data_IF_222268466205
#
_entry.id   IF_222268466205
#
_cell.length_a   1.000
_cell.length_b   1.000
_cell.length_c   1.000
_cell.angle_alpha   90.00
_cell.angle_beta   90.00
_cell.angle_gamma   90.00
#
_symmetry.space_group_name_H-M   'P 1'
#
loop_
_entity.id
_entity.type
_entity.pdbx_description
1 polymer ?
#
# COMPACT_ATOMS: atom_id res chain seq x y z
N UNK A 1 -5.53 -30.40 0.83
CA UNK A 1 -6.29 -29.29 1.35
C UNK A 1 -5.23 -28.05 2.08
N UNK A 2 -4.43 -28.61 3.11
CA UNK A 2 -3.87 -27.58 3.63
C UNK A 2 -3.11 -26.56 2.48
N UNK A 3 -2.40 -26.40 1.64
CA UNK A 3 -2.16 -25.82 0.84
C UNK A 3 -3.01 -24.97 0.02
N UNK A 4 -3.96 -25.18 -0.34
CA UNK A 4 -5.19 -24.69 -0.80
C UNK A 4 -5.73 -24.02 -0.19
N UNK A 5 -5.66 -24.25 1.24
CA UNK A 5 -6.16 -23.33 2.33
C UNK A 5 -5.15 -22.11 2.76
N UNK A 6 -3.81 -22.24 3.02
CA UNK A 6 -3.22 -21.72 2.93
C UNK A 6 -2.72 -20.66 1.94
N UNK A 7 -3.04 -20.99 0.46
CA UNK A 7 -3.05 -19.94 -0.52
C UNK A 7 -4.07 -19.09 -0.87
N UNK A 8 -5.19 -19.33 -0.27
CA UNK A 8 -6.34 -18.74 -0.49
C UNK A 8 -6.31 -17.70 1.13
N UNK A 9 -5.72 -17.65 1.76
CA UNK A 9 -5.71 -17.06 3.69
C UNK A 9 -4.67 -16.01 2.76
N UNK A 10 -3.51 -16.50 2.00
CA UNK A 10 -2.56 -15.26 1.63
C UNK A 10 -2.75 -14.49 0.34
N UNK A 11 -3.55 -14.72 -0.61
CA UNK A 11 -4.61 -13.94 -1.18
C UNK A 11 -5.69 -12.92 -0.73
N UNK A 12 -6.10 -13.56 -0.02
CA UNK A 12 -6.91 -12.56 0.78
C UNK A 12 -6.59 -11.47 1.82
N UNK A 13 -5.69 -11.91 2.53
CA UNK A 13 -4.79 -10.79 3.16
C UNK A 13 -3.82 -9.93 2.53
N UNK A 14 -3.29 -10.24 0.97
CA UNK A 14 -2.69 -9.25 0.24
C UNK A 14 -4.00 -8.20 -0.41
N UNK A 15 -5.20 -9.24 -0.80
CA UNK A 15 -6.00 -8.27 -1.22
C UNK A 15 -6.42 -6.87 0.20
N UNK A 16 -6.68 -7.57 0.98
CA UNK A 16 -6.85 -6.71 2.23
C UNK A 16 -5.68 -5.47 2.03
N UNK A 17 -4.31 -5.50 2.07
CA UNK A 17 -3.23 -4.83 2.14
C UNK A 17 -3.77 -3.78 1.03
N UNK A 18 -3.77 -4.52 0.07
CA UNK A 18 -3.94 -3.72 -1.60
C UNK A 18 -5.11 -2.45 -1.20
N UNK A 19 -6.20 -2.87 -1.03
CA UNK A 19 -7.53 -2.43 -0.80
C UNK A 19 -7.09 -1.04 0.60
N UNK A 20 -6.31 -1.34 1.55
CA UNK A 20 -6.37 -0.50 3.12
C UNK A 20 -5.42 0.89 2.13
N UNK A 21 -4.21 0.37 1.43
CA UNK A 21 -3.16 1.01 1.09
C UNK A 21 -3.74 2.20 -0.40
N UNK A 22 -4.88 1.69 -1.25
CA UNK A 22 -5.46 2.49 -1.87
C UNK A 22 -6.82 3.67 -1.16
N UNK A 23 -7.14 3.00 0.01
CA UNK A 23 -8.08 3.98 0.97
C UNK A 23 -7.35 5.28 1.58
N UNK A 24 -6.08 4.14 2.03
CA UNK A 24 -5.08 5.72 2.99
C UNK A 24 -4.31 6.65 1.74
N UNK A 25 -4.39 6.52 0.29
CA UNK A 25 -3.81 7.20 -0.69
C UNK A 25 -5.21 8.39 -1.31
N UNK A 26 -6.47 7.62 -0.96
CA UNK A 26 -7.13 8.76 -1.45
C UNK A 26 -7.62 9.32 -0.36
N UNK A 27 -7.61 9.24 0.84
CA UNK A 27 -7.31 10.21 1.98
C UNK A 27 -6.18 11.22 2.26
N UNK A 28 -4.87 10.50 2.05
CA UNK A 28 -3.43 11.13 2.16
C UNK A 28 -2.92 11.91 0.51
N UNK A 29 -3.66 10.98 -0.41
CA UNK A 29 -2.85 11.55 -1.59
C UNK A 29 -1.06 10.90 -1.46
N UNK A 30 -0.34 10.76 -0.67
CA UNK A 30 0.72 10.27 -0.29
C UNK A 30 1.13 8.88 -1.75
N UNK A 31 1.76 9.48 -2.84
CA UNK A 31 2.36 8.23 -3.66
C UNK A 31 2.69 6.98 -3.38
N UNK A 32 3.09 7.14 -2.27
CA UNK A 32 3.52 6.05 -1.06
C UNK A 32 2.73 4.81 -1.29
N UNK A 33 1.40 5.06 -0.71
CA UNK A 33 0.05 4.24 -0.56
C UNK A 33 -0.21 3.79 -1.88
N UNK A 34 0.04 4.49 -2.81
CA UNK A 34 -0.10 4.26 -4.27
C UNK A 34 0.42 2.47 -4.85
N UNK A 35 1.88 3.44 -4.64
CA UNK A 35 2.88 2.17 -5.17
C UNK A 35 2.70 1.30 -4.62
N UNK A 36 2.43 1.06 -3.20
CA UNK A 36 2.91 -0.27 -2.60
C UNK A 36 0.76 -0.86 -2.41
N UNK A 37 0.21 -0.58 -2.78
CA UNK A 37 -1.16 -0.50 -3.67
C UNK A 37 -1.04 -1.93 -5.13
N UNK A 38 0.04 -1.20 -5.91
CA UNK A 38 0.50 -1.74 -7.21
C UNK A 38 1.26 -3.24 -7.25
N UNK A 39 2.12 -2.70 -5.82
CA UNK A 39 2.87 -3.73 -5.64
C UNK A 39 2.08 -4.94 -4.93
N UNK A 40 1.25 -5.00 -3.85
CA UNK A 40 0.27 -6.01 -3.51
C UNK A 40 -0.50 -6.42 -3.92
N UNK A 41 -1.45 -5.28 -5.25
CA UNK A 41 -1.95 -6.23 -6.39
C UNK A 41 -1.43 -6.89 -7.67
N UNK A 42 -0.10 -6.72 -7.79
CA UNK A 42 0.61 -7.44 -8.41
C UNK A 42 1.24 -8.75 -8.20
N UNK A 43 1.24 -8.95 -6.65
CA UNK A 43 1.81 -9.84 -5.91
C UNK A 43 0.87 -11.09 -5.90
N UNK A 44 -0.39 -10.45 -5.98
CA UNK A 44 -1.94 -11.11 -5.52
C UNK A 44 -1.79 -11.80 -6.86
N UNK A 45 -1.53 -11.22 -8.30
CA UNK A 45 -1.89 -11.47 -9.75
C UNK A 45 -0.81 -13.05 -9.70
N UNK A 46 0.29 -13.14 -9.09
CA UNK A 46 1.32 -13.68 -9.11
C UNK A 46 1.13 -14.70 -8.64
N UNK A 47 0.92 -14.55 -7.05
CA UNK A 47 0.44 -15.52 -6.74
C UNK A 47 -1.03 -16.08 -6.96
N UNK A 48 -1.86 -15.77 -7.63
CA UNK A 48 -3.33 -16.38 -8.16
C UNK A 48 -2.69 -17.26 -9.66
N UNK A 49 -1.93 -17.09 -10.68
CA UNK A 49 -0.61 -17.47 -11.39
C UNK A 49 -0.94 -18.96 -11.42
N UNK A 50 0.21 -19.11 -9.97
CA UNK A 50 0.70 -20.32 -9.69
C UNK A 50 -0.51 -20.95 -9.22
N UNK A 51 -1.29 -20.58 -8.42
CA UNK A 51 -2.58 -21.04 -7.79
C UNK A 51 -3.80 -21.44 -8.92
N UNK A 52 -3.78 -20.98 -10.20
CA UNK A 52 -4.39 -21.20 -11.12
C UNK A 52 -4.08 -22.88 -11.66
N UNK A 53 -2.73 -23.00 -11.81
CA UNK A 53 -2.15 -24.19 -12.32
C UNK A 53 -2.73 -25.40 -11.54
N UNK A 54 -2.74 -25.13 -10.07
CA UNK A 54 -3.23 -26.37 -8.79
C UNK A 54 -4.52 -26.57 -9.64
N UNK A 55 -5.46 -25.52 -9.66
CA UNK A 55 -6.87 -25.56 -10.08
C UNK A 55 -7.35 -26.33 -11.45
N UNK A 56 -6.65 -25.94 -12.36
CA UNK A 56 -6.52 -26.02 -14.05
C UNK A 56 -5.05 -27.21 -14.26
N UNK A 57 -4.97 -28.42 -13.79
CA UNK A 57 -4.50 -29.43 -14.45
C UNK A 57 -4.26 -28.76 -15.68
N UNK A 58 -3.29 -29.10 -16.56
CA UNK A 58 -2.55 -28.95 -18.14
C UNK A 58 -3.57 -30.42 -17.96
N UNK A 59 -3.93 -30.22 -20.08
CA UNK A 59 -5.13 -31.18 -20.69
C UNK A 59 -4.20 -32.62 -21.39
N UNK A 60 -2.59 -32.18 -21.00
CA UNK A 60 -1.77 -32.27 -21.86
C UNK A 60 -0.55 -32.71 -20.68
N UNK A 61 -0.15 -33.88 -20.57
CA UNK A 61 1.37 -34.38 -19.29
C UNK A 61 1.94 -33.16 -19.95
N UNK A 62 2.20 -32.23 -19.35
CA UNK A 62 3.45 -31.62 -19.22
C UNK A 62 5.05 -31.96 -18.47
N UNK A 63 6.07 -31.59 -19.28
CA UNK A 63 7.04 -32.02 -18.88
C UNK A 63 7.17 -31.51 -17.38
N UNK A 64 7.67 -32.65 -15.85
CA UNK A 64 8.15 -31.66 -15.06
C UNK A 64 8.64 -30.37 -14.83
N UNK A 65 9.24 -29.75 -15.77
CA UNK A 65 10.27 -29.09 -16.14
C UNK A 65 9.86 -27.56 -17.12
N UNK A 66 8.86 -27.15 -17.17
CA UNK A 66 7.60 -27.01 -18.20
C UNK A 66 7.77 -25.34 -17.73
N UNK A 67 8.46 -24.44 -17.23
CA UNK A 67 7.78 -22.98 -17.22
C UNK A 67 6.27 -23.09 -17.78
N UNK A 68 5.17 -23.10 -17.40
CA UNK A 68 4.04 -22.97 -17.83
C UNK A 68 3.64 -21.06 -17.65
N UNK A 69 3.25 -20.66 -18.45
CA UNK A 69 2.88 -19.11 -18.47
C UNK A 69 4.01 -18.31 -18.56
N UNK A 70 5.65 -18.60 -18.75
CA UNK A 70 6.59 -17.75 -18.60
C UNK A 70 6.08 -16.01 -19.28
N UNK A 71 5.69 -15.79 -19.74
CA UNK A 71 5.10 -14.05 -20.27
C UNK A 71 4.16 -13.95 -19.54
N UNK A 72 3.50 -14.19 -18.56
CA UNK A 72 2.68 -13.97 -18.09
C UNK A 72 3.13 -13.65 -16.62
N UNK A 73 4.60 -14.73 -16.06
CA UNK A 73 5.89 -14.66 -15.00
C UNK A 73 6.41 -13.11 -15.42
N UNK A 74 6.73 -13.22 -16.32
CA UNK A 74 7.66 -12.29 -16.71
C UNK A 74 7.30 -10.68 -16.21
N UNK A 75 6.08 -10.30 -17.20
CA UNK A 75 5.21 -9.25 -17.00
C UNK A 75 5.00 -9.43 -15.73
N UNK A 76 4.30 -9.71 -14.85
CA UNK A 76 4.23 -9.87 -13.02
C UNK A 76 5.49 -9.86 -12.45
N UNK A 77 6.78 -10.30 -12.43
CA UNK A 77 7.63 -9.94 -12.10
C UNK A 77 8.70 -9.15 -12.05
N UNK A 78 7.96 -8.05 -13.45
CA UNK A 78 8.77 -6.50 -14.01
C UNK A 78 8.23 -6.13 -12.81
N UNK A 79 6.26 -6.12 -12.78
CA UNK A 79 5.33 -5.60 -12.08
C UNK A 79 6.20 -4.99 -10.94
N UNK A 80 5.98 -6.00 -10.42
CA UNK A 80 6.55 -6.60 -8.55
C UNK A 80 8.14 -5.67 -8.47
N UNK A 81 9.00 -5.97 -9.32
CA UNK A 81 10.37 -4.85 -9.55
C UNK A 81 9.75 -3.13 -9.39
N UNK A 82 8.99 -3.28 -10.74
CA UNK A 82 8.61 -1.76 -10.97
C UNK A 82 8.31 -1.05 -9.49
N UNK A 83 6.99 -1.70 -9.10
CA UNK A 83 6.52 -0.77 -7.70
C UNK A 83 7.40 -1.15 -6.37
N UNK A 84 8.24 -2.24 -5.93
CA UNK A 84 9.07 -2.32 -5.31
C UNK A 84 10.37 -0.95 -5.17
N UNK A 85 10.56 -1.03 -6.74
CA UNK A 85 11.58 -0.08 -7.02
C UNK A 85 10.65 1.56 -6.89
N UNK A 86 9.45 1.59 -7.02
CA UNK A 86 8.95 3.36 -7.11
C UNK A 86 8.58 3.36 -5.42
N UNK A 87 8.29 2.48 -4.58
CA UNK A 87 7.85 2.50 -3.15
C UNK A 87 9.43 2.84 -2.26
N UNK A 88 10.38 2.53 -2.66
CA UNK A 88 11.67 2.95 -2.43
C UNK A 88 12.34 4.21 -2.60
N UNK A 89 11.97 4.50 -3.99
CA UNK A 89 12.28 6.01 -4.84
C UNK A 89 11.48 7.13 -3.84
N UNK A 90 9.72 6.73 -3.69
CA UNK A 90 9.58 7.98 -3.47
C UNK A 90 9.28 8.05 -1.51
N UNK A 91 10.40 6.85 -0.95
CA UNK A 91 10.43 6.75 0.41
C UNK A 91 11.72 7.74 0.66
N UNK A 92 12.86 7.51 0.10
CA UNK A 92 13.73 8.03 -0.52
C UNK A 92 14.30 8.94 -0.48
N UNK A 93 12.65 9.61 -1.22
CA UNK A 93 12.49 11.15 -2.35
C UNK A 93 13.60 11.74 -3.41
N UNK A 94 14.12 10.55 -4.20
CA UNK A 94 15.24 10.38 -5.23
C UNK A 94 14.83 9.91 -6.46
N UNK A 95 15.42 10.34 -7.66
CA UNK A 95 15.11 9.60 -8.75
C UNK A 95 16.44 8.89 -8.97
N UNK A 96 16.33 7.72 -9.98
CA UNK A 96 17.44 7.39 -10.31
C UNK A 96 17.45 5.98 -11.26
N UNK A 97 18.00 6.03 -12.42
CA UNK A 97 18.34 5.00 -13.49
C UNK A 97 18.20 3.73 -13.05
N UNK A 98 18.70 3.64 -12.06
CA UNK A 98 19.14 2.09 -11.69
C UNK A 98 17.91 1.36 -12.18
N UNK A 99 16.29 2.03 -11.74
CA UNK A 99 15.21 1.42 -11.71
C UNK A 99 15.33 0.68 -12.83
N UNK A 100 15.15 0.94 -13.90
CA UNK A 100 15.19 0.50 -15.30
C UNK A 100 16.40 -0.53 -15.53
N UNK A 101 17.35 -0.14 -15.21
CA UNK A 101 18.50 -0.78 -15.51
C UNK A 101 18.25 -2.74 -14.49
N UNK A 102 17.46 -2.66 -13.43
CA UNK A 102 17.28 -3.94 -12.57
C UNK A 102 16.07 -4.24 -13.42
N UNK A 103 14.96 -3.73 -13.97
CA UNK A 103 13.90 -3.99 -14.55
C UNK A 103 14.23 -4.89 -16.40
N UNK A 104 15.53 -4.20 -16.63
CA UNK A 104 15.57 -4.59 -18.05
C UNK A 104 16.41 -5.65 -17.71
N UNK A 105 17.48 -5.84 -17.37
CA UNK A 105 18.44 -6.81 -16.47
C UNK A 105 17.16 -8.16 -15.97
N UNK A 106 16.67 -8.10 -15.52
CA UNK A 106 15.60 -8.70 -14.90
C UNK A 106 14.56 -9.73 -16.26
N UNK A 107 14.28 -8.66 -17.13
CA UNK A 107 13.75 -9.40 -18.57
C UNK A 107 14.16 -9.74 -19.48
N UNK A 108 15.65 -9.10 -19.55
CA UNK A 108 16.93 -9.85 -20.69
C UNK A 108 17.00 -11.14 -19.80
N UNK A 109 17.69 -10.98 -18.64
CA UNK A 109 17.61 -12.50 -17.91
C UNK A 109 17.07 -13.58 -17.70
N UNK A 110 15.61 -13.05 -18.24
CA UNK A 110 14.40 -14.28 -17.91
C UNK A 110 14.33 -14.63 -19.34
N UNK A 111 14.32 -13.59 -20.30
CA UNK A 111 14.26 -14.26 -21.90
C UNK A 111 15.02 -15.20 -22.40
N UNK A 112 16.64 -14.61 -21.73
CA UNK A 112 17.79 -15.29 -22.23
C UNK A 112 17.44 -16.64 -21.60
N UNK A 113 17.58 -16.86 -20.35
CA UNK A 113 17.11 -18.09 -19.65
C UNK A 113 16.30 -19.31 -20.40
N UNK A 114 15.04 -18.86 -20.89
CA UNK A 114 13.99 -19.44 -21.59
C UNK A 114 14.41 -19.82 -23.27
N UNK A 115 15.29 -18.96 -23.50
CA UNK A 115 15.94 -19.34 -25.52
C UNK A 115 17.05 -20.39 -25.80
N UNK A 116 18.05 -19.75 -24.25
CA UNK A 116 19.34 -20.37 -25.10
C UNK A 116 20.18 -21.51 -23.71
N UNK A 117 19.01 -21.84 -23.11
CA UNK A 117 19.29 -23.07 -21.88
C UNK A 117 18.36 -23.96 -22.08
N UNK A 118 18.63 -25.29 -21.79
CA UNK A 118 18.29 -26.44 -22.00
C UNK A 118 16.73 -26.76 -21.30
N UNK A 119 16.19 -27.52 -21.57
CA UNK A 119 14.97 -28.13 -20.07
C UNK A 119 15.79 -28.50 -19.42
N UNK A 120 15.28 -27.99 -17.89
CA UNK A 120 15.63 -28.72 -16.94
C UNK A 120 15.91 -27.59 -15.19
N UNK A 121 16.05 -28.62 -14.28
CA UNK A 121 16.08 -27.94 -13.07
C UNK A 121 16.71 -26.36 -13.30
N UNK A 122 18.34 -26.58 -14.03
CA UNK A 122 19.00 -25.15 -13.58
C UNK A 122 18.22 -24.25 -14.91
N UNK A 123 17.65 -24.08 -15.52
CA UNK A 123 17.16 -23.26 -16.67
C UNK A 123 15.53 -22.87 -15.46
N UNK A 124 15.19 -23.93 -14.76
CA UNK A 124 13.93 -23.06 -14.09
C UNK A 124 14.71 -22.11 -12.19
N UNK A 125 15.49 -22.76 -12.20
CA UNK A 125 16.54 -21.89 -10.90
C UNK A 125 16.88 -20.54 -11.44
N UNK A 126 17.76 -20.41 -12.90
CA UNK A 126 17.88 -19.22 -13.30
C UNK A 126 16.97 -18.62 -13.55
N UNK A 127 15.94 -18.90 -14.33
CA UNK A 127 14.59 -17.80 -14.72
C UNK A 127 14.06 -17.35 -13.46
N UNK A 128 13.88 -18.11 -12.34
CA UNK A 128 13.02 -17.77 -10.93
C UNK A 128 14.12 -16.63 -10.06
N UNK A 129 15.48 -17.13 -10.10
CA UNK A 129 16.31 -16.50 -9.39
C UNK A 129 16.40 -14.85 -10.05
N UNK A 130 16.06 -14.64 -11.31
CA UNK A 130 16.38 -13.49 -11.67
C UNK A 130 15.58 -12.02 -10.98
N UNK A 131 14.36 -13.03 -10.34
CA UNK A 131 13.52 -11.73 -9.67
C UNK A 131 14.51 -11.60 -8.34
N UNK A 132 15.48 -12.35 -7.74
CA UNK A 132 16.18 -12.37 -6.44
C UNK A 132 17.77 -11.38 -6.87
N UNK A 133 17.79 -11.42 -8.04
CA UNK A 133 18.85 -10.32 -8.62
C UNK A 133 18.04 -9.23 -8.47
N UNK A 134 17.01 -8.61 -8.73
CA UNK A 134 16.35 -7.36 -8.92
C UNK A 134 16.30 -7.00 -7.77
N UNK A 135 15.87 -8.16 -6.56
CA UNK A 135 16.04 -7.64 -4.98
C UNK A 135 17.23 -7.38 -4.39
N UNK A 136 18.12 -8.04 -4.64
CA UNK A 136 19.51 -7.45 -4.09
C UNK A 136 20.23 -6.49 -4.75
N UNK A 137 19.66 -6.23 -5.73
CA UNK A 137 19.89 -4.62 -6.57
C UNK A 137 19.26 -3.84 -5.55
N UNK A 138 18.38 -3.77 -5.43
CA UNK A 138 17.26 -2.78 -4.33
C UNK A 138 17.32 -2.57 -3.31
N UNK A 139 18.07 -3.42 -2.41
CA UNK A 139 18.12 -3.57 -1.26
C UNK A 139 19.87 -3.26 -0.92
N UNK A 140 20.99 -3.49 -2.23
CA UNK A 140 22.03 -2.66 -2.37
C UNK A 140 21.98 -1.32 -2.50
N UNK A 141 21.01 -0.82 -3.48
CA UNK A 141 20.90 0.86 -3.31
C UNK A 141 20.37 1.42 -2.48
N UNK A 142 19.89 0.52 -1.55
CA UNK A 142 18.93 1.24 0.18
C UNK A 142 20.34 1.17 1.02
N UNK A 143 21.16 0.12 1.17
CA UNK A 143 22.53 0.22 2.02
C UNK A 143 23.33 1.45 1.28
N UNK A 144 23.79 1.62 -0.47
CA UNK A 144 24.62 2.44 -0.51
C UNK A 144 23.99 3.79 -0.10
N UNK A 145 22.46 4.07 -0.29
CA UNK A 145 22.27 5.66 -0.10
C UNK A 145 22.16 5.56 1.68
N UNK A 146 21.92 4.40 2.22
CA UNK A 146 22.12 4.63 3.86
C UNK A 146 24.17 5.20 4.31
N UNK A 147 24.90 4.14 3.65
CA UNK A 147 25.90 4.96 4.16
C UNK A 147 27.01 6.13 3.76
N UNK A 148 25.73 6.33 2.48
CA UNK A 148 26.67 7.59 1.53
C UNK A 148 25.63 8.85 2.15
N UNK A 149 24.46 8.61 2.79
CA UNK A 149 24.20 9.74 3.52
C UNK A 149 24.53 10.54 4.24
N UNK A 150 24.75 11.89 4.31
CA UNK A 150 25.58 12.92 5.01
C UNK A 150 24.43 13.41 5.73
N UNK A 151 22.94 13.40 5.75
CA UNK A 151 22.29 14.25 5.93
C UNK A 151 21.67 13.37 6.96
N UNK A 152 21.60 13.89 8.34
CA UNK A 152 21.36 13.08 9.80
C UNK A 152 19.95 13.09 9.68
N UNK A 153 18.73 13.78 9.16
CA UNK A 153 17.37 13.52 9.01
C UNK A 153 16.94 12.51 8.26
N UNK A 154 17.56 11.71 7.46
CA UNK A 154 17.58 10.95 6.31
C UNK A 154 18.30 9.72 6.91
N UNK A 155 19.15 9.98 7.56
CA UNK A 155 19.92 8.79 8.65
C UNK A 155 18.72 8.50 9.83
N UNK A 156 18.19 9.09 10.46
CA UNK A 156 17.37 8.59 11.35
C UNK A 156 16.31 8.03 10.99
N UNK A 157 15.29 8.65 9.82
CA UNK A 157 14.55 8.29 9.25
C UNK A 157 14.93 6.74 8.32
N UNK A 158 16.02 6.37 8.19
CA UNK A 158 16.15 5.37 7.67
C UNK A 158 16.77 4.12 8.98
N UNK A 159 17.34 4.84 10.08
CA UNK A 159 17.57 4.02 11.36
C UNK A 159 15.97 3.45 11.49
N UNK A 160 15.10 3.96 11.75
CA UNK A 160 13.78 3.84 12.38
C UNK A 160 13.22 2.37 11.47
N UNK A 161 13.72 2.61 9.97
CA UNK A 161 13.33 1.17 9.03
C UNK A 161 14.21 0.59 8.94
N UNK A 162 15.00 0.00 9.36
CA UNK A 162 16.34 -0.58 9.61
C UNK A 162 15.83 -2.07 9.81
N UNK A 163 14.82 -2.50 11.10
CA UNK A 163 14.62 -3.83 10.92
C UNK A 163 13.78 -4.36 10.18
N UNK A 164 12.69 -3.67 9.35
CA UNK A 164 12.43 -4.41 8.45
C UNK A 164 13.00 -4.33 7.13
N UNK A 165 14.26 -3.30 6.71
CA UNK A 165 15.11 -3.58 5.60
C UNK A 165 16.02 -4.67 6.25
N UNK A 166 16.54 -5.18 7.25
CA UNK A 166 17.14 -6.25 7.33
C UNK A 166 16.13 -7.43 7.34
N UNK A 167 14.49 -7.70 8.19
CA UNK A 167 14.26 -9.11 7.60
C UNK A 167 13.96 -8.87 6.11
N UNK A 168 13.62 -8.10 5.57
CA UNK A 168 13.51 -8.28 4.16
C UNK A 168 15.05 -8.44 3.56
N UNK A 169 16.23 -8.41 3.53
CA UNK A 169 17.20 -8.79 3.21
C UNK A 169 17.22 -9.78 3.73
N UNK A 170 17.21 -10.96 4.50
CA UNK A 170 17.16 -12.02 5.06
C UNK A 170 16.22 -12.58 4.47
N UNK A 171 15.05 -12.79 4.22
CA UNK A 171 13.96 -12.93 3.42
C UNK A 171 14.57 -13.17 2.31
N UNK A 172 14.65 -12.68 1.08
CA UNK A 172 15.07 -12.35 -0.06
C UNK A 172 16.65 -14.03 0.05
N UNK A 173 17.74 -13.65 0.60
CA UNK A 173 18.68 -14.76 1.12
C UNK A 173 17.89 -16.50 0.97
N UNK A 174 16.73 -16.00 2.38
CA UNK A 174 16.10 -17.49 2.28
C UNK A 174 15.09 -18.05 0.54
N UNK A 175 14.48 -16.72 0.66
CA UNK A 175 13.92 -17.08 -1.15
C UNK A 175 14.99 -17.98 -2.03
N UNK A 176 16.43 -17.05 -2.16
CA UNK A 176 17.69 -17.65 -3.06
C UNK A 176 17.70 -19.64 -2.67
N UNK A 177 18.12 -19.33 -0.85
CA UNK A 177 18.27 -20.76 -0.71
C UNK A 177 17.39 -21.74 -1.13
N UNK A 178 16.01 -21.53 -0.71
CA UNK A 178 14.84 -22.15 -1.42
C UNK A 178 14.59 -22.75 -2.61
N UNK A 179 15.07 -21.98 -3.08
CA UNK A 179 15.13 -22.22 -4.71
C UNK A 179 16.27 -23.49 -4.83
N UNK A 180 17.20 -22.57 -4.49
CA UNK A 180 18.52 -24.09 -4.76
C UNK A 180 18.11 -25.37 -4.03
N UNK A 181 18.01 -25.52 -3.04
CA UNK A 181 17.53 -26.28 -2.52
C UNK A 181 16.61 -27.41 -3.58
N UNK A 182 15.32 -26.47 -3.92
CA UNK A 182 13.89 -26.63 -4.27
C UNK A 182 14.55 -27.63 -6.09
N UNK A 183 15.13 -26.35 -6.75
CA UNK A 183 15.22 -26.49 -7.92
C UNK A 183 16.62 -27.37 -8.57
N UNK A 184 17.81 -27.20 -7.63
CA UNK A 184 19.02 -27.56 -8.11
C UNK A 184 19.17 -28.66 -7.69
N UNK A 185 18.88 -29.07 -5.95
CA UNK A 185 19.25 -30.23 -5.28
C UNK A 185 18.36 -31.19 -5.15
N UNK A 186 17.43 -30.96 -5.71
CA UNK A 186 15.52 -31.76 -5.86
C UNK A 186 15.37 -32.37 -4.78
N UNK A 187 15.80 -32.00 -3.21
CA UNK A 187 16.00 -32.06 -2.06
C UNK A 187 13.93 -32.20 -2.08
N UNK A 188 13.09 -31.39 -2.28
CA UNK A 188 11.90 -31.66 -1.92
C UNK A 188 11.54 -32.22 -2.85
N UNK A 189 11.18 -33.74 -2.31
CA UNK A 189 9.97 -34.35 -3.03
C UNK A 189 9.00 -34.16 -3.94
N UNK A 190 8.91 -34.52 -5.49
CA UNK A 190 7.31 -34.09 -5.81
C UNK A 190 6.11 -35.14 -5.51
N UNK A 191 6.56 -35.68 -4.59
CA UNK A 191 5.19 -36.15 -4.28
C UNK A 191 4.73 -35.49 -2.73
N UNK A 192 5.50 -34.34 -2.42
CA UNK A 192 4.90 -33.33 -1.11
C UNK A 192 3.67 -32.27 -1.50
N UNK A 193 3.49 -32.65 -3.21
CA UNK A 193 2.92 -31.81 -3.83
C UNK A 193 2.97 -30.06 -3.65
N UNK A 194 3.98 -30.05 -3.23
CA UNK A 194 4.77 -28.51 -3.45
C UNK A 194 5.44 -28.31 -5.15
N UNK A 195 4.99 -27.34 -5.26
CA UNK A 195 5.10 -26.98 -6.62
C UNK A 195 6.56 -25.97 -6.82
N UNK A 196 7.59 -26.48 -7.47
CA UNK A 196 9.15 -25.99 -7.86
C UNK A 196 8.54 -24.14 -8.00
N UNK A 197 7.58 -23.94 -8.60
CA UNK A 197 7.42 -22.78 -8.80
C UNK A 197 6.96 -21.63 -7.33
N UNK A 198 6.59 -22.89 -6.26
CA UNK A 198 6.07 -21.58 -5.24
C UNK A 198 7.19 -21.59 -3.92
N UNK A 199 7.39 -20.28 -3.79
CA UNK A 199 8.69 -19.90 -3.00
C UNK A 199 7.65 -19.66 -1.72
N UNK A 200 7.64 -19.98 -0.26
CA UNK A 200 7.22 -20.10 1.21
C UNK A 200 7.88 -18.91 1.42
N UNK A 201 9.09 -18.69 1.45
CA UNK A 201 9.97 -17.37 1.66
C UNK A 201 9.35 -16.29 1.14
N UNK A 202 9.29 -16.48 0.26
CA UNK A 202 8.36 -15.06 -0.69
C UNK A 202 7.29 -14.57 -0.08
N UNK A 203 6.69 -15.76 0.16
CA UNK A 203 5.26 -15.53 0.45
C UNK A 203 5.53 -14.71 2.12
N UNK A 204 6.47 -15.42 2.68
CA UNK A 204 6.54 -14.74 4.15
C UNK A 204 6.44 -13.05 3.76
N UNK A 205 7.80 -13.07 2.94
CA UNK A 205 8.05 -11.63 2.59
C UNK A 205 7.37 -10.61 2.60
N UNK A 206 5.98 -10.98 1.57
CA UNK A 206 4.89 -10.42 1.39
C UNK A 206 4.12 -10.19 2.57
N UNK A 207 3.75 -10.93 3.45
CA UNK A 207 2.95 -11.07 4.13
C UNK A 207 3.42 -9.97 5.66
N UNK A 208 4.77 -10.38 6.07
CA UNK A 208 5.50 -9.30 6.39
C UNK A 208 5.47 -7.96 6.54
N UNK A 209 5.59 -7.70 5.21
CA UNK A 209 5.80 -6.27 4.59
C UNK A 209 4.19 -5.81 4.44
N UNK A 210 3.04 -6.43 4.09
CA UNK A 210 1.95 -6.20 4.09
C UNK A 210 1.74 -5.94 5.71
N UNK A 211 1.83 -6.76 6.47
CA UNK A 211 1.40 -6.61 8.26
C UNK A 211 2.34 -5.57 8.40
N UNK A 212 3.23 -4.83 8.03
CA UNK A 212 4.00 -3.46 8.82
C UNK A 212 3.07 -2.78 7.94
N UNK A 213 3.25 -2.71 6.33
CA UNK A 213 1.77 -1.73 5.10
C UNK A 213 0.32 -1.17 5.97
N UNK A 214 -0.30 -2.49 6.85
CA UNK A 214 -1.32 -2.08 7.13
C UNK A 214 -1.69 -1.45 8.44
N UNK A 215 -0.18 -1.99 9.31
CA UNK A 215 -0.41 -1.17 10.74
C UNK A 215 0.10 0.38 10.20
N UNK A 216 0.49 0.70 9.22
CA UNK A 216 1.07 1.92 9.09
C UNK A 216 -0.19 2.46 8.42
N UNK A 217 -1.03 2.57 7.33
CA UNK A 217 -2.10 2.49 6.90
C UNK A 217 -2.99 2.85 8.10
N UNK A 218 -3.46 1.79 9.36
CA UNK A 218 -4.09 2.12 9.79
C UNK A 218 -3.91 3.29 10.95
N UNK A 219 -2.61 3.22 11.21
CA UNK A 219 -1.96 4.46 12.05
C UNK A 219 -2.53 5.72 11.42
N UNK A 220 -2.42 5.92 10.10
CA UNK A 220 -2.46 6.90 9.35
C UNK A 220 -3.58 7.65 9.32
N UNK A 221 -4.84 6.76 8.97
CA UNK A 221 -6.00 6.78 8.87
C UNK A 221 -6.64 7.30 10.31
N UNK A 222 -6.26 6.61 11.25
CA UNK A 222 -6.57 7.14 12.42
C UNK A 222 -6.05 8.52 13.39
N UNK A 223 -5.11 8.89 12.76
CA UNK A 223 -4.28 10.30 12.85
C UNK A 223 -5.25 10.92 12.18
N UNK A 224 -5.87 10.75 10.59
CA UNK A 224 -6.65 12.29 9.94
C UNK A 224 -8.00 11.48 10.34
N UNK A 225 -8.75 10.60 11.09
CA UNK A 225 -9.86 10.49 11.00
C UNK A 225 -10.55 11.30 12.91
N UNK A 226 -8.80 11.62 13.41
CA UNK A 226 -9.31 12.74 14.77
C UNK A 226 -8.76 14.11 14.00
N UNK A 227 -8.62 14.33 13.04
CA UNK A 227 -8.09 15.44 12.64
C UNK A 227 -10.29 16.00 12.03
N UNK A 228 -10.15 17.56 12.49
CA UNK A 228 -11.39 17.68 12.15
C UNK A 228 -11.83 17.70 10.58
N UNK A 229 -12.67 17.07 9.84
CA UNK A 229 -12.88 17.56 8.80
C UNK A 229 -12.59 18.75 8.10
N UNK A 230 -11.65 19.38 8.13
CA UNK A 230 -11.83 20.43 7.15
C UNK A 230 -12.86 20.64 5.28
N UNK A 231 -13.62 21.84 5.20
CA UNK A 231 -14.29 21.83 3.73
C UNK A 231 -13.16 22.05 3.13
N UNK A 232 -12.23 21.59 2.41
CA UNK A 232 -11.13 22.09 1.06
C UNK A 232 -11.56 21.70 -0.12
N UNK A 233 -12.63 20.42 -0.11
CA UNK A 233 -12.97 20.01 -1.01
C UNK A 233 -14.59 20.18 -1.90
N UNK A 234 -14.56 20.89 -3.22
CA UNK A 234 -15.73 20.75 -3.64
C UNK A 234 -16.95 19.88 -3.53
N UNK A 235 -16.72 18.83 -3.04
CA UNK A 235 -17.54 17.63 -2.93
C UNK A 235 -18.22 17.77 -1.64
N UNK A 236 -17.22 17.73 -0.23
CA UNK A 236 -17.54 18.10 0.59
C UNK A 236 -18.27 19.23 0.83
N UNK A 237 -18.12 20.52 0.14
CA UNK A 237 -19.04 21.74 0.26
C UNK A 237 -20.29 21.18 -0.29
N UNK A 238 -20.56 20.77 -1.36
CA UNK A 238 -21.56 20.26 -1.70
C UNK A 238 -22.19 19.10 -0.77
N UNK A 239 -22.37 18.55 -0.18
CA UNK A 239 -22.39 17.81 1.00
C UNK A 239 -22.79 18.10 2.25
N UNK A 240 -22.37 19.46 2.73
CA UNK A 240 -22.32 20.14 3.40
C UNK A 240 -23.45 20.81 3.65
N UNK A 241 -23.61 21.79 2.37
CA UNK A 241 -25.17 22.71 1.73
C UNK A 241 -25.91 21.94 2.37
N UNK A 242 -25.69 20.32 1.49
CA UNK A 242 -27.19 20.08 1.49
C UNK A 242 -27.48 19.10 2.85
N UNK A 243 -26.34 18.62 3.64
CA UNK A 243 -26.34 17.73 5.03
C UNK A 243 -27.10 19.45 6.11
N UNK A 244 -26.22 20.33 6.01
CA UNK A 244 -26.46 21.47 6.74
C UNK A 244 -27.81 22.32 7.27
N UNK A 245 -28.74 21.67 6.20
CA UNK A 245 -30.22 22.27 6.34
C UNK A 245 -30.76 20.93 7.17
N UNK A 246 -31.09 19.96 7.20
CA UNK A 246 -31.63 18.79 7.59
C UNK A 246 -30.72 18.73 8.99
N UNK A 247 -29.95 19.48 9.55
CA UNK A 247 -29.21 19.45 10.83
C UNK A 247 -29.71 20.58 11.56
N UNK A 248 -29.80 21.54 10.74
CA UNK A 248 -30.28 22.72 10.98
C UNK A 248 -31.75 22.77 11.66
N UNK A 249 -33.03 21.88 10.72
CA UNK A 249 -33.95 21.66 11.30
C UNK A 249 -34.20 21.04 12.41
N UNK A 250 -33.23 20.00 12.73
CA UNK A 250 -33.11 18.65 13.35
C UNK A 250 -32.69 19.39 15.02
N UNK A 251 -31.92 20.79 14.86
CA UNK A 251 -31.70 21.33 16.06
C UNK A 251 -31.93 22.72 16.54
N UNK A 252 -33.10 23.24 15.48
CA UNK A 252 -33.99 24.28 15.49
C UNK A 252 -33.14 25.61 15.14
N UNK A 253 -32.21 25.35 14.35
CA UNK A 253 -30.75 26.37 13.90
C UNK A 253 -31.86 27.59 13.01
N UNK A 254 -31.49 29.19 13.04
CA UNK A 254 -31.90 29.98 12.56
C UNK A 254 -31.30 30.18 11.26
N UNK A 255 -31.67 31.04 10.42
CA UNK A 255 -31.27 30.87 8.81
C UNK A 255 -29.27 31.19 8.99
N UNK A 256 -29.26 32.55 9.92
CA UNK A 256 -28.24 33.19 10.16
C UNK A 256 -27.41 32.29 11.26
N UNK A 257 -28.38 31.56 12.28
CA UNK A 257 -27.07 30.53 12.81
C UNK A 257 -26.64 29.46 11.68
N UNK A 258 -27.16 28.84 10.58
CA UNK A 258 -27.01 28.30 9.37
C UNK A 258 -25.96 28.54 9.16
N UNK A 259 -25.60 29.40 8.90
CA UNK A 259 -24.32 31.08 7.96
C UNK A 259 -23.00 30.72 9.01
N UNK A 260 -23.63 30.92 10.61
CA UNK A 260 -22.21 30.72 11.13
C UNK A 260 -21.87 29.30 11.13
N UNK A 261 -23.07 28.13 11.02
CA UNK A 261 -21.95 27.03 11.28
C UNK A 261 -21.32 26.63 10.33
N UNK A 262 -21.99 27.10 8.81
CA UNK A 262 -20.97 26.78 7.78
C UNK A 262 -19.58 27.03 7.59
N UNK A 263 -19.52 28.55 8.12
CA UNK A 263 -18.32 29.33 8.62
C UNK A 263 -17.46 28.42 9.36
N UNK A 264 -18.37 27.86 10.87
CA UNK A 264 -17.48 27.42 11.70
C UNK A 264 -16.96 26.03 11.16
N UNK A 265 -17.86 24.96 10.16
CA UNK A 265 -17.39 23.85 9.57
C UNK A 265 -16.24 23.41 8.92
N UNK A 266 -15.98 25.41 7.96
CA UNK A 266 -14.87 25.04 7.08
C UNK A 266 -13.44 25.88 7.70
N UNK A 267 -14.08 25.73 9.34
CA UNK A 267 -12.62 26.12 9.96
C UNK A 267 -12.46 27.39 10.27
N UNK A 268 -12.87 28.35 9.78
CA UNK A 268 -12.95 29.83 10.04
C UNK A 268 -13.32 30.60 11.50
N UNK A 269 -12.03 31.08 12.11
CA UNK A 269 -12.05 31.85 13.12
C UNK A 269 -12.96 32.62 13.62
N UNK A 270 -12.93 33.06 15.00
CA UNK A 270 -14.43 33.96 15.25
C UNK A 270 -14.25 35.63 14.50
N UNK A 271 -12.93 36.06 13.82
CA UNK A 271 -12.37 37.02 13.27
C UNK A 271 -12.95 36.83 11.72
N UNK A 272 -12.71 35.80 10.95
CA UNK A 272 -12.96 35.22 10.30
C UNK A 272 -14.12 35.61 9.98
N UNK A 273 -15.40 34.81 10.65
CA UNK A 273 -16.73 34.73 10.58
C UNK A 273 -17.38 35.88 10.79
N UNK A 274 -16.55 36.90 11.98
CA UNK A 274 -17.12 38.15 11.93
C UNK A 274 -16.92 39.18 10.30
N UNK A 275 -15.65 39.10 9.59
CA UNK A 275 -15.42 39.65 8.36
C UNK A 275 -16.66 39.50 7.22
N UNK A 276 -16.88 37.58 7.48
CA UNK A 276 -17.39 37.53 6.23
C UNK A 276 -19.15 37.55 6.55
N UNK A 277 -19.66 37.73 7.48
CA UNK A 277 -20.82 38.29 7.89
C UNK A 277 -21.08 39.44 8.28
N UNK A 278 -20.36 40.35 7.97
CA UNK A 278 -20.24 41.94 8.55
C UNK A 278 -20.45 42.19 10.13
N UNK A 279 -20.39 41.55 10.79
CA UNK A 279 -20.66 41.34 12.23
C UNK A 279 -19.52 42.12 13.16
N UNK A 280 -19.84 41.97 14.36
CA UNK A 280 -18.44 42.57 15.28
C UNK A 280 -17.90 40.66 16.28
N UNK A 281 -17.13 40.58 16.02
CA UNK A 281 -15.86 39.91 16.72
C UNK A 281 -17.09 39.28 17.79
N UNK A 282 -17.91 40.03 18.79
CA UNK A 282 -18.52 39.77 19.77
C UNK A 282 -19.49 39.23 19.67
N UNK A 283 -20.36 39.95 18.63
CA UNK A 283 -21.74 39.10 18.39
C UNK A 283 -21.75 37.52 17.48
N UNK A 284 -20.19 37.78 16.88
CA UNK A 284 -20.14 36.08 16.65
C UNK A 284 -20.13 35.08 17.67
N UNK A 285 -19.29 35.37 18.40
CA UNK A 285 -19.08 34.82 19.82
C UNK A 285 -20.28 34.14 20.42
N UNK A 286 -21.54 35.57 20.20
CA UNK A 286 -22.69 34.95 20.73
C UNK A 286 -23.33 33.89 20.00
N UNK A 287 -23.08 34.10 18.77
CA UNK A 287 -24.45 33.56 17.82
C UNK A 287 -23.36 31.82 17.55
N UNK A 288 -22.29 32.02 17.58
CA UNK A 288 -21.62 30.60 18.13
C UNK A 288 -21.86 29.89 19.17
N UNK A 289 -22.29 30.29 20.50
CA UNK A 289 -22.67 29.85 21.80
C UNK A 289 -24.28 29.59 21.42
N UNK A 290 -25.16 30.15 20.64
CA UNK A 290 -26.19 29.61 20.87
C UNK A 290 -26.43 28.72 19.32
N UNK A 291 -25.68 28.31 18.98
CA UNK A 291 -25.19 26.90 18.18
C UNK A 291 -24.68 25.74 18.89
N UNK A 292 -24.03 26.28 20.11
CA UNK A 292 -23.36 24.97 20.25
C UNK A 292 -24.36 24.60 21.93
N UNK A 293 -25.14 25.70 22.54
CA UNK A 293 -25.74 25.67 23.07
C UNK A 293 -27.23 24.66 22.28
N UNK A 294 -27.72 25.06 21.10
CA UNK A 294 -29.26 24.31 20.72
C UNK A 294 -28.56 23.11 20.04
N UNK A 295 -27.07 22.80 19.83
CA UNK A 295 -26.96 21.34 19.54
C UNK A 295 -26.28 20.27 20.23
N UNK A 296 -26.29 21.24 21.78
CA UNK A 296 -26.35 20.14 23.10
C UNK A 296 -24.37 19.79 23.01
N UNK A 297 -23.95 20.81 22.20
CA UNK A 297 -22.21 20.27 22.52
C UNK A 297 -21.39 21.39 23.05
N UNK A 298 -20.42 21.42 24.07
CA UNK A 298 -19.53 21.94 24.71
C UNK A 298 -18.93 22.63 24.28
N UNK A 299 -17.90 22.62 22.93
CA UNK A 299 -17.28 23.31 22.17
C UNK A 299 -17.56 23.23 20.76
N UNK A 300 -16.89 23.89 20.15
CA UNK A 300 -16.17 24.16 18.00
C UNK A 300 -15.94 22.73 17.56
N UNK A 301 -15.16 21.57 18.63
CA UNK A 301 -14.73 20.92 18.13
C UNK A 301 -15.89 19.29 17.84
N UNK A 302 -16.67 19.32 19.20
CA UNK A 302 -17.57 18.29 19.32
C UNK A 302 -18.73 18.89 18.36
N UNK A 303 -19.27 19.83 17.82
CA UNK A 303 -19.83 20.74 17.35
C UNK A 303 -19.84 20.12 15.83
N UNK A 304 -18.55 20.14 14.91
CA UNK A 304 -18.37 19.44 14.00
C UNK A 304 -18.43 18.62 13.81
N UNK A 305 -17.83 17.60 14.98
CA UNK A 305 -17.92 16.30 15.09
C UNK A 305 -19.40 15.68 14.98
N UNK A 306 -20.40 16.18 15.98
CA UNK A 306 -21.60 16.11 15.66
C UNK A 306 -21.96 16.45 14.53
N UNK A 307 -22.10 17.46 13.89
CA UNK A 307 -22.20 17.25 12.89
C UNK A 307 -22.19 16.19 11.62
N UNK A 308 -20.80 16.28 11.32
CA UNK A 308 -20.69 14.71 10.77
C UNK A 308 -21.29 13.03 10.88
N UNK A 309 -20.89 13.03 12.38
CA UNK A 309 -21.67 12.39 12.92
C UNK A 309 -23.30 12.47 12.40
N UNK A 310 -24.00 12.82 12.48
CA UNK A 310 -25.22 12.72 11.94
C UNK A 310 -25.55 13.09 10.09
N UNK A 311 -24.11 13.72 9.30
CA UNK A 311 -24.72 13.68 7.70
C UNK A 311 -24.22 12.62 7.36
#
# INVERSE_FOLDING_TARGET
>A
MALFQYTLIVLFFVMVVASTCISTFTVTHHRIYLWSAGLFTTYFFDVALVFRRIMVPPLTGTAVYEITSAPESILLGAGLLLFSWLVVLEFLHRRTPMMLIGITVFVVGSVVSLVIMPFGGIREFVFYSMRGVGAVTLIGYIVRNYVASQDPAERARMRVHRPIIVACAVCVILVVLENVLGQILTLIPASTGILPERNFCENILFVGMGAWALNRCVRTLRIRAQELPTISNPLAAEFVASSAQCFAQKHGLSAREVEGLLLVLRGEGNKEIADSLFLSVNTVKVHVHHILRKCGTGDREQLIRSFWEAA
#
